data_IF_087535523505
#
_entry.id   IF_087535523505
#
_cell.length_a   1.000
_cell.length_b   1.000
_cell.length_c   1.000
_cell.angle_alpha   90.00
_cell.angle_beta   90.00
_cell.angle_gamma   90.00
#
_symmetry.space_group_name_H-M   'P 1'
#
loop_
_entity.id
_entity.type
_entity.pdbx_description
1 polymer ?
#
# COMPACT_ATOMS: atom_id res chain seq x y z
N UNK A 1 19.43 -5.37 -18.13
CA UNK A 1 18.92 -6.29 -16.98
C UNK A 1 17.43 -6.57 -17.38
N UNK A 2 17.22 -7.67 -17.01
CA UNK A 2 15.83 -8.60 -17.24
C UNK A 2 15.37 -7.85 -16.31
N UNK A 3 13.92 -7.19 -16.44
CA UNK A 3 13.07 -6.72 -15.28
C UNK A 3 11.42 -7.49 -15.19
N UNK A 4 11.12 -7.55 -14.26
CA UNK A 4 9.81 -8.07 -14.36
C UNK A 4 8.86 -7.15 -13.64
N UNK A 5 7.53 -7.04 -14.42
CA UNK A 5 6.70 -5.93 -14.53
C UNK A 5 5.41 -6.48 -12.93
N UNK A 6 5.21 -5.52 -12.14
CA UNK A 6 4.32 -6.16 -11.03
C UNK A 6 3.69 -5.00 -11.29
N UNK A 7 2.19 -5.39 -11.60
CA UNK A 7 1.05 -4.88 -11.60
C UNK A 7 0.42 -4.79 -10.47
N UNK A 8 0.45 -3.65 -9.24
CA UNK A 8 -0.12 -3.94 -8.17
C UNK A 8 -1.66 -3.49 -8.15
N UNK A 9 -2.41 -4.33 -8.03
CA UNK A 9 -3.99 -3.58 -7.90
C UNK A 9 -4.27 -3.59 -6.37
N UNK A 10 -4.87 -2.42 -5.89
CA UNK A 10 -4.58 -1.93 -4.20
C UNK A 10 -5.69 -0.11 -4.36
N UNK A 11 -6.37 -0.19 -2.86
CA UNK A 11 -7.03 0.98 -2.76
C UNK A 11 -6.28 1.20 -1.43
N UNK A 12 -6.40 2.87 -1.42
CA UNK A 12 -5.85 3.22 -0.09
C UNK A 12 -6.62 3.25 1.34
N UNK A 13 -8.08 2.43 0.84
CA UNK A 13 -8.72 2.16 2.22
C UNK A 13 -8.94 0.51 1.97
N UNK A 14 -7.96 -0.22 1.88
CA UNK A 14 -7.70 -1.68 2.15
C UNK A 14 -6.98 -1.94 3.36
N UNK A 15 -7.65 -2.22 4.60
CA UNK A 15 -6.84 -2.73 5.11
C UNK A 15 -6.29 -4.06 4.60
N UNK A 16 -6.37 -4.99 4.10
CA UNK A 16 -5.71 -6.30 4.01
C UNK A 16 -4.30 -5.13 3.00
N UNK A 17 -4.50 -4.44 1.64
CA UNK A 17 -3.58 -3.77 1.39
C UNK A 17 -2.85 -3.37 2.11
N UNK A 18 -3.08 -2.52 3.24
CA UNK A 18 -2.36 -1.83 4.12
C UNK A 18 -1.47 -2.95 4.33
N UNK A 19 -2.08 -3.63 5.03
CA UNK A 19 -1.15 -4.90 6.32
C UNK A 19 -0.63 -5.59 5.11
N UNK A 20 -0.27 -5.45 4.50
CA UNK A 20 0.60 -6.20 2.86
C UNK A 20 1.57 -5.39 2.75
N UNK A 21 2.12 -4.22 3.53
CA UNK A 21 2.79 -3.24 3.51
C UNK A 21 4.20 -3.82 3.49
N UNK A 22 4.78 -4.62 4.75
CA UNK A 22 5.87 -4.76 5.02
C UNK A 22 6.52 -6.07 3.99
N UNK A 23 5.30 -6.90 3.95
CA UNK A 23 5.88 -7.90 2.53
C UNK A 23 6.42 -7.23 1.17
N UNK A 24 5.50 -6.34 0.59
CA UNK A 24 5.88 -5.47 -0.51
C UNK A 24 7.22 -4.10 -0.37
N UNK A 25 7.63 -3.83 1.40
CA UNK A 25 8.96 -3.26 1.56
C UNK A 25 10.23 -4.28 1.30
N UNK A 26 9.88 -5.97 1.45
CA UNK A 26 10.57 -6.92 1.35
C UNK A 26 11.38 -6.91 -0.01
N UNK A 27 9.43 -7.22 -1.08
CA UNK A 27 9.74 -7.01 -2.43
C UNK A 27 11.00 -6.16 -2.52
N UNK A 28 10.86 -4.99 -2.32
CA UNK A 28 11.46 -3.55 -2.84
C UNK A 28 12.62 -3.75 -2.51
N UNK A 29 12.81 -4.07 -1.31
CA UNK A 29 14.34 -3.92 -0.58
C UNK A 29 14.93 -5.31 -1.49
N UNK A 30 14.67 -6.60 -1.76
CA UNK A 30 15.27 -7.90 -2.01
C UNK A 30 15.67 -7.29 -3.64
N UNK A 31 14.93 -7.01 -4.19
CA UNK A 31 14.68 -6.96 -5.82
C UNK A 31 15.21 -5.36 -6.67
N UNK A 32 15.03 -4.56 -5.92
CA UNK A 32 14.97 -3.23 -6.49
C UNK A 32 14.77 -2.79 -7.77
N UNK A 33 15.90 -1.94 -8.55
CA UNK A 33 15.12 -2.45 -9.38
C UNK A 33 14.91 -3.26 -11.14
N UNK A 34 15.22 -4.41 -10.15
CA UNK A 34 15.04 -5.79 -10.85
C UNK A 34 12.96 -5.83 -11.10
N UNK A 35 12.66 -5.34 -10.21
CA UNK A 35 11.20 -5.11 -10.18
C UNK A 35 10.47 -3.83 -10.65
N UNK A 36 10.11 -4.13 -11.84
CA UNK A 36 8.90 -2.79 -12.28
C UNK A 36 7.47 -2.43 -11.91
N UNK A 37 7.25 -1.44 -11.11
CA UNK A 37 6.25 -1.65 -10.11
C UNK A 37 5.28 -0.31 -10.88
N UNK A 38 4.23 -0.86 -10.95
CA UNK A 38 2.50 -0.04 -11.55
C UNK A 38 1.44 -0.24 -10.68
N UNK A 39 1.16 0.65 -10.20
CA UNK A 39 -0.05 0.99 -9.54
C UNK A 39 -1.05 1.03 -10.17
N UNK A 40 -2.26 0.37 -9.48
CA UNK A 40 -3.35 0.18 -10.66
C UNK A 40 -4.47 0.74 -9.44
N UNK A 41 -5.22 1.64 -9.24
CA UNK A 41 -6.52 1.82 -7.81
C UNK A 41 -7.74 0.85 -7.95
N UNK A 42 -8.38 0.33 -7.42
CA UNK A 42 -9.79 -0.48 -7.43
C UNK A 42 -10.77 0.47 -7.34
N UNK A 43 -10.82 1.63 -6.07
CA UNK A 43 -11.82 2.29 -6.24
C UNK A 43 -13.18 0.94 -5.60
N UNK A 44 -13.00 1.16 -4.18
CA UNK A 44 -13.80 0.09 -3.60
C UNK A 44 -15.00 0.74 -3.14
N UNK A 45 -15.27 2.13 -3.42
CA UNK A 45 -16.56 2.44 -3.08
C UNK A 45 -16.65 4.01 -3.82
N UNK A 46 -17.19 4.26 -4.66
CA UNK A 46 -17.54 5.22 -5.23
C UNK A 46 -18.39 6.40 -3.87
N UNK A 47 -19.41 5.61 -4.00
CA UNK A 47 -20.70 5.97 -2.74
C UNK A 47 -20.53 5.45 -1.51
N UNK A 48 -20.42 6.52 0.22
CA UNK A 48 -20.38 5.40 1.13
C UNK A 48 -21.74 5.37 2.01
N UNK A 49 -22.77 5.28 0.72
CA UNK A 49 -24.11 4.77 1.49
C UNK A 49 -24.29 3.04 1.35
N UNK A 50 -23.83 2.84 0.34
CA UNK A 50 -23.29 1.21 -0.48
C UNK A 50 -22.73 0.69 1.02
N UNK A 51 -21.92 1.25 1.80
CA UNK A 51 -21.25 0.68 2.91
C UNK A 51 -21.95 0.59 3.83
N UNK A 52 -23.27 2.29 4.30
CA UNK A 52 -24.35 2.09 5.11
C UNK A 52 -25.30 0.82 4.96
N UNK A 53 -25.31 0.83 3.98
CA UNK A 53 -26.79 -0.21 3.38
C UNK A 53 -26.48 -1.72 3.73
N UNK A 54 -25.08 -1.96 3.85
CA UNK A 54 -24.29 -3.30 4.02
C UNK A 54 -23.73 -2.97 5.72
N UNK A 55 -24.35 -2.23 6.64
CA UNK A 55 -24.37 -2.23 8.10
C UNK A 55 -23.47 -1.65 8.64
N UNK A 56 -21.86 -1.39 7.52
CA UNK A 56 -21.09 -0.32 8.27
C UNK A 56 -21.26 0.59 8.92
N UNK A 57 -20.95 1.14 10.12
CA UNK A 57 -20.84 2.18 11.08
C UNK A 57 -19.31 2.45 11.26
N UNK A 58 -19.26 4.00 11.45
CA UNK A 58 -17.86 4.52 12.10
C UNK A 58 -16.84 3.72 13.54
N UNK A 59 -18.03 3.43 13.89
CA UNK A 59 -17.62 2.53 15.14
C UNK A 59 -17.43 1.28 14.62
N UNK A 60 -18.29 0.51 13.86
CA UNK A 60 -18.16 -0.85 13.41
C UNK A 60 -16.61 -1.06 12.28
N UNK A 61 -16.59 -0.06 11.82
CA UNK A 61 -15.32 -0.03 10.65
C UNK A 61 -14.00 -0.21 11.82
N UNK A 62 -13.61 1.22 12.95
CA UNK A 62 -13.15 1.56 13.90
C UNK A 62 -12.45 0.30 14.49
N UNK A 63 -13.66 -0.93 14.84
CA UNK A 63 -13.06 -2.31 15.70
C UNK A 63 -12.93 -3.02 14.26
N UNK A 64 -12.99 -2.90 13.26
CA UNK A 64 -12.58 -4.20 12.54
C UNK A 64 -11.46 -3.65 12.49
N UNK A 65 -11.28 -2.39 12.30
CA UNK A 65 -9.41 -2.56 12.00
C UNK A 65 -8.40 -2.64 13.52
N UNK A 66 -9.14 -2.99 14.38
CA UNK A 66 -8.16 -3.17 15.41
C UNK A 66 -7.79 -4.78 15.30
N UNK A 67 -8.98 -5.75 14.96
CA UNK A 67 -8.23 -7.22 14.30
C UNK A 67 -6.17 -7.41 13.10
N UNK A 68 -6.94 -6.26 13.06
CA UNK A 68 -5.36 -5.93 11.91
C UNK A 68 -4.29 -5.37 11.85
N UNK A 69 -3.88 -5.05 13.39
CA UNK A 69 -2.69 -4.92 14.33
C UNK A 69 -2.06 -6.02 14.56
N UNK A 70 -2.61 -6.84 14.38
CA UNK A 70 -1.53 -8.56 14.30
C UNK A 70 -0.77 -8.42 13.20
N UNK A 71 -0.78 -7.72 12.45
CA UNK A 71 -0.24 -7.57 10.98
C UNK A 71 1.08 -6.74 11.03
N UNK A 72 0.81 -5.88 12.14
CA UNK A 72 1.46 -5.28 12.80
C UNK A 72 2.04 -3.30 11.58
N UNK A 73 1.00 -3.21 11.14
CA UNK A 73 1.13 -2.02 10.38
C UNK A 73 -0.25 -1.15 12.17
N UNK A 74 0.63 0.34 11.66
CA UNK A 74 -0.07 1.40 12.85
C UNK A 74 -1.53 1.59 12.05
N UNK A 75 -2.51 1.45 13.54
CA UNK A 75 -3.58 1.64 13.40
C UNK A 75 -4.17 2.40 14.63
N UNK A 76 -5.11 3.62 13.86
CA UNK A 76 -5.53 4.54 15.19
C UNK A 76 -6.79 3.62 16.12
N UNK A 77 -7.71 3.00 15.65
CA UNK A 77 -8.82 2.60 16.11
C UNK A 77 -9.64 3.37 16.67
N UNK A 78 -10.00 4.75 15.99
CA UNK A 78 -10.66 5.56 16.68
C UNK A 78 -11.68 5.49 15.75
N UNK A 79 -13.46 6.18 15.53
CA UNK A 79 -14.41 5.96 14.68
C UNK A 79 -13.97 7.43 13.85
N UNK A 80 -14.04 7.77 12.51
CA UNK A 80 -14.85 8.84 12.08
C UNK A 80 -16.10 9.21 12.45
N UNK A 81 -15.78 10.71 11.65
CA UNK A 81 -17.10 11.34 11.63
C UNK A 81 -18.46 10.49 11.08
N UNK A 82 -18.06 9.85 10.08
CA UNK A 82 -18.85 9.22 8.82
C UNK A 82 -18.33 7.94 8.53
N UNK A 83 -19.05 7.31 7.72
CA UNK A 83 -18.46 6.49 6.81
C UNK A 83 -18.03 6.98 5.58
N UNK A 84 -16.65 6.74 4.98
CA UNK A 84 -15.99 7.48 3.55
C UNK A 84 -15.94 6.55 2.74
N UNK A 85 -16.42 6.93 1.48
CA UNK A 85 -16.10 6.45 -0.08
C UNK A 85 -14.46 6.27 -0.23
N UNK A 86 -14.10 5.68 -1.13
CA UNK A 86 -12.64 5.41 -1.37
C UNK A 86 -12.25 6.48 -2.92
N UNK A 87 -13.58 6.41 -3.69
CA UNK A 87 -13.40 6.71 -5.25
C UNK A 87 -12.27 7.98 -5.08
N UNK A 88 -12.53 9.30 -4.10
CA UNK A 88 -11.99 10.46 -4.35
C UNK A 88 -10.68 10.48 -3.75
N UNK A 89 -10.31 9.55 -3.08
CA UNK A 89 -8.65 9.37 -2.51
C UNK A 89 -7.99 8.38 -3.44
N UNK A 90 -8.43 7.53 -4.50
CA UNK A 90 -7.82 6.73 -5.29
C UNK A 90 -8.37 7.96 -6.62
N UNK A 91 -8.89 9.03 -6.89
CA UNK A 91 -8.71 9.88 -8.13
C UNK A 91 -7.52 11.11 -7.87
N UNK A 92 -7.32 11.18 -5.84
CA UNK A 92 -5.76 11.86 -5.88
C UNK A 92 -4.62 10.90 -6.19
N UNK A 93 -4.62 9.60 -6.03
CA UNK A 93 -3.42 9.08 -6.50
C UNK A 93 -3.42 9.19 -8.15
N UNK A 94 -4.15 8.94 -8.49
CA UNK A 94 -4.32 9.13 -10.03
C UNK A 94 -4.21 10.46 -10.45
N UNK A 95 -4.80 11.68 -10.19
CA UNK A 95 -4.09 12.95 -10.26
C UNK A 95 -2.65 13.00 -10.31
N UNK A 96 -1.87 12.27 -9.18
CA UNK A 96 -0.42 12.70 -8.82
C UNK A 96 0.35 11.72 -9.66
N UNK A 97 -0.34 10.64 -10.26
CA UNK A 97 0.16 9.70 -11.58
C UNK A 97 0.46 10.47 -12.48
N UNK A 98 -0.64 11.27 -13.14
CA UNK A 98 -0.57 12.79 -14.55
C UNK A 98 0.29 13.92 -14.27
N UNK A 99 0.38 14.40 -12.56
CA UNK A 99 0.98 15.62 -12.62
C UNK A 99 2.38 15.58 -12.27
N UNK A 100 2.37 14.10 -11.09
CA UNK A 100 3.94 14.36 -10.99
C UNK A 100 3.87 12.80 -10.36
N UNK A 101 4.34 11.94 -11.48
CA UNK A 101 4.47 10.47 -11.61
C UNK A 101 5.22 9.73 -10.87
N UNK A 102 6.53 10.49 -10.19
CA UNK A 102 7.60 9.80 -9.16
C UNK A 102 6.86 9.40 -8.08
N UNK A 103 6.20 10.70 -7.39
CA UNK A 103 5.01 10.81 -6.24
C UNK A 103 3.99 9.65 -5.97
N UNK A 104 3.27 8.84 -7.06
CA UNK A 104 2.15 8.77 -7.40
C UNK A 104 2.44 7.26 -5.59
N UNK A 105 3.90 6.60 -6.07
CA UNK A 105 3.52 5.41 -4.23
C UNK A 105 3.62 6.55 -2.98
N UNK A 106 4.18 7.50 -3.32
CA UNK A 106 4.24 8.63 -1.84
C UNK A 106 2.91 8.73 -1.43
N UNK A 107 2.37 9.70 -2.23
CA UNK A 107 0.91 9.66 -2.34
C UNK A 107 -0.46 8.76 -1.80
N UNK A 108 0.10 7.72 -2.27
CA UNK A 108 -0.72 6.60 -2.09
C UNK A 108 -0.55 6.06 -0.70
N UNK A 109 0.76 6.01 -0.20
CA UNK A 109 1.24 5.38 1.09
C UNK A 109 0.70 6.71 2.33
N UNK A 110 0.41 8.20 1.77
CA UNK A 110 0.38 8.97 2.64
C UNK A 110 -1.53 9.18 3.04
N UNK A 111 -1.95 8.65 2.26
CA UNK A 111 -3.60 8.40 1.88
C UNK A 111 -3.53 6.94 2.77
N UNK A 112 -3.44 6.04 2.41
CA UNK A 112 -3.23 5.07 3.43
C UNK A 112 -3.24 5.51 5.06
N UNK A 113 -2.18 6.09 5.31
CA UNK A 113 -1.68 6.68 6.39
C UNK A 113 -2.27 7.06 7.10
N UNK A 114 -3.28 8.35 6.49
CA UNK A 114 -4.37 9.05 6.62
C UNK A 114 -5.69 8.41 6.59
N UNK A 115 -5.61 7.53 6.29
CA UNK A 115 -6.75 6.55 6.06
C UNK A 115 -7.01 5.67 7.39
N UNK A 116 -5.74 5.09 8.07
CA UNK A 116 -5.82 4.03 8.83
C UNK A 116 -5.10 4.39 10.32
N UNK A 117 -4.31 5.68 10.44
CA UNK A 117 -4.01 6.52 11.54
C UNK A 117 -4.36 7.41 11.91
N UNK A 118 -5.73 8.17 11.07
CA UNK A 118 -6.15 9.16 11.58
C UNK A 118 -7.56 8.90 11.58
N UNK A 119 -8.47 10.13 12.02
CA UNK A 119 -10.17 9.93 11.73
C UNK A 119 -10.35 10.86 10.91
N UNK A 120 -9.31 11.77 9.90
CA UNK A 120 -9.89 12.08 8.30
C UNK A 120 -10.86 11.33 7.88
N UNK A 121 -11.60 12.27 7.07
CA UNK A 121 -12.51 11.92 6.07
C UNK A 121 -12.10 11.67 4.52
N UNK A 122 -11.73 10.53 4.13
CA UNK A 122 -10.50 11.03 3.00
C UNK A 122 -11.74 10.88 1.38
N UNK A 123 -12.59 11.20 1.16
CA UNK A 123 -13.81 12.02 0.54
C UNK A 123 -13.66 13.01 0.49
N UNK A 124 -13.19 13.72 1.19
CA UNK A 124 -13.52 15.60 1.57
C UNK A 124 -12.07 15.82 1.37
N UNK A 125 -11.92 17.14 0.47
CA UNK A 125 -10.53 17.56 -0.16
C UNK A 125 -10.06 18.37 0.76
N UNK A 126 -10.49 19.01 1.74
CA UNK A 126 -9.65 19.33 3.40
C UNK A 126 -9.11 18.30 4.13
N UNK A 127 -9.84 16.97 4.30
CA UNK A 127 -9.00 16.09 4.55
C UNK A 127 -8.17 14.88 3.94
N UNK A 128 -7.91 15.36 2.63
CA UNK A 128 -7.02 14.70 1.64
C UNK A 128 -5.45 15.64 1.71
N UNK A 129 -6.09 16.95 1.63
CA UNK A 129 -4.84 17.77 1.86
C UNK A 129 -4.33 18.10 2.87
N UNK A 130 -5.00 17.62 4.19
CA UNK A 130 -4.18 17.30 5.66
C UNK A 130 -3.53 16.33 5.44
N UNK A 131 -4.29 14.85 4.68
CA UNK A 131 -3.02 13.58 4.50
C UNK A 131 -1.95 13.49 3.88
N UNK A 132 -2.26 14.68 2.69
CA UNK A 132 -1.03 14.75 1.85
C UNK A 132 0.01 16.06 2.49
N UNK A 133 -0.15 17.05 3.63
CA UNK A 133 0.31 17.69 3.75
C UNK A 133 2.28 17.43 4.12
N UNK A 134 2.02 15.82 4.89
CA UNK A 134 3.82 15.50 5.17
C UNK A 134 4.45 15.11 3.65
N UNK A 135 3.99 15.20 2.91
CA UNK A 135 4.28 14.93 1.24
C UNK A 135 5.12 15.99 0.86
N UNK A 136 7.07 15.80 1.06
CA UNK A 136 7.62 17.07 0.77
C UNK A 136 7.98 17.19 -0.76
N UNK A 137 7.73 18.32 -1.14
CA UNK A 137 7.43 19.11 -2.56
C UNK A 137 6.92 18.77 -3.32
N UNK A 138 5.73 17.97 -3.13
CA UNK A 138 4.09 18.10 -3.33
C UNK A 138 3.28 19.54 -3.87
N UNK A 139 2.83 19.27 -5.22
CA UNK A 139 1.87 20.47 -4.77
C UNK A 139 0.46 19.78 -4.68
N UNK A 140 0.46 20.19 -3.19
CA UNK A 140 -1.23 19.48 -3.04
C UNK A 140 -2.47 19.70 -3.07
N UNK A 141 -2.15 20.96 -3.52
CA UNK A 141 -3.14 22.42 -4.56
C UNK A 141 -3.47 21.47 -5.94
N UNK A 142 -2.27 21.40 -6.48
CA UNK A 142 -2.61 21.12 -8.06
C UNK A 142 -2.95 19.52 -8.17
N UNK A 143 -2.42 18.65 -6.96
CA UNK A 143 -3.10 17.59 -7.15
C UNK A 143 -4.83 17.62 -6.60
N UNK A 144 -5.17 18.12 -5.36
CA UNK A 144 -6.88 17.96 -5.03
C UNK A 144 -7.29 18.90 -6.17
N UNK A 145 -7.36 19.87 -7.56
CA UNK A 145 -7.99 20.54 -8.30
C UNK A 145 -8.07 19.83 -9.30
N UNK A 146 -7.13 18.34 -9.35
CA UNK A 146 -6.80 17.74 -10.59
C UNK A 146 -8.09 15.91 -10.24
N UNK A 147 -8.24 16.52 -9.15
CA UNK A 147 -9.12 15.21 -8.56
C UNK A 147 -10.39 14.99 -9.57
N UNK A 148 -11.03 15.57 -10.17
CA UNK A 148 -12.06 15.78 -10.92
C UNK A 148 -11.82 16.15 -12.32
N UNK A 149 -10.42 16.44 -12.61
CA UNK A 149 -10.46 16.42 -14.08
C UNK A 149 -10.86 15.73 -15.01
N UNK A 150 -11.26 15.66 -16.51
CA UNK A 150 -11.45 14.38 -16.88
C UNK A 150 -10.55 13.86 -17.07
N UNK A 151 -9.28 14.17 -17.46
CA UNK A 151 -8.23 12.98 -17.60
C UNK A 151 -8.43 11.95 -16.13
N UNK A 152 -7.89 12.58 -15.02
CA UNK A 152 -8.15 12.22 -14.12
C UNK A 152 -9.46 11.15 -13.64
N UNK A 153 -10.22 11.63 -13.95
CA UNK A 153 -11.42 10.61 -13.99
C UNK A 153 -11.42 9.67 -15.12
N UNK A 154 -11.29 9.39 -16.62
CA UNK A 154 -10.93 8.49 -17.46
C UNK A 154 -9.81 7.98 -16.79
N UNK A 155 -8.40 8.29 -16.51
CA UNK A 155 -7.52 7.48 -16.07
C UNK A 155 -8.24 6.46 -15.26
N UNK A 156 -8.81 7.10 -14.03
CA UNK A 156 -9.37 6.39 -12.81
C UNK A 156 -10.41 4.84 -13.48
N UNK A 157 -10.96 5.08 -14.60
CA UNK A 157 -12.32 4.59 -15.09
C UNK A 157 -11.26 3.86 -15.80
N UNK A 158 -10.57 3.90 -16.56
CA UNK A 158 -9.38 3.00 -17.09
C UNK A 158 -8.47 1.82 -16.09
N UNK A 159 -8.12 2.26 -14.79
CA UNK A 159 -7.57 1.25 -13.62
C UNK A 159 -8.78 0.75 -12.93
N UNK A 160 -10.31 0.69 -12.83
CA UNK A 160 -11.30 0.02 -12.60
C UNK A 160 -11.94 -0.89 -13.52
N UNK A 161 -11.53 -0.29 -14.97
CA UNK A 161 -11.97 -1.52 -16.21
C UNK A 161 -10.45 -2.84 -15.69
N UNK A 162 -9.68 -2.54 -15.72
CA UNK A 162 -8.56 -2.85 -15.87
C UNK A 162 -8.77 -4.09 -14.57
N UNK A 163 -8.86 -3.61 -13.38
CA UNK A 163 -9.20 -4.40 -12.09
C UNK A 163 -10.27 -5.75 -12.21
N UNK A 164 -11.28 -5.08 -13.00
CA UNK A 164 -12.65 -5.76 -13.52
C UNK A 164 -12.12 -7.18 -14.73
N UNK A 165 -11.11 -7.71 -14.65
CA UNK A 165 -10.34 -8.71 -15.88
C UNK A 165 -9.93 -10.02 -15.01
N UNK A 166 -10.05 -10.28 -13.91
CA UNK A 166 -9.82 -11.38 -13.09
C UNK A 166 -10.67 -12.68 -13.18
N UNK A 167 -11.97 -12.58 -13.91
CA UNK A 167 -12.42 -14.08 -14.09
C UNK A 167 -11.93 -15.23 -15.05
N UNK A 168 -12.33 -16.41 -14.69
CA UNK A 168 -11.31 -17.37 -14.99
C UNK A 168 -9.87 -17.24 -14.78
N UNK A 169 -9.17 -16.57 -14.02
CA UNK A 169 -8.17 -16.65 -14.06
C UNK A 169 -7.70 -17.04 -13.14
N UNK A 170 -6.42 -17.25 -12.40
CA UNK A 170 -5.86 -17.80 -11.26
C UNK A 170 -6.07 -17.15 -9.84
N UNK A 171 -6.41 -15.49 -9.84
CA UNK A 171 -6.91 -15.26 -8.50
C UNK A 171 -8.01 -15.81 -8.59
N UNK A 172 -9.25 -15.59 -10.05
CA UNK A 172 -10.68 -16.00 -9.40
C UNK A 172 -10.61 -17.94 -8.97
N UNK A 173 -10.18 -18.46 -9.54
CA UNK A 173 -10.03 -20.26 -9.38
C UNK A 173 -9.67 -20.25 -7.97
N UNK A 174 -8.79 -19.39 -7.34
CA UNK A 174 -8.02 -19.35 -6.09
C UNK A 174 -9.37 -18.71 -4.62
N UNK A 175 -10.18 -18.45 -5.30
CA UNK A 175 -11.57 -17.54 -4.63
C UNK A 175 -10.99 -16.25 -4.03
N UNK A 176 -10.03 -15.85 -4.61
CA UNK A 176 -9.43 -14.68 -4.19
C UNK A 176 -9.52 -12.97 -4.58
N UNK A 177 -10.62 -13.77 -6.00
CA UNK A 177 -11.09 -12.50 -6.82
C UNK A 177 -12.35 -11.98 -6.36
N UNK A 178 -13.30 -10.74 -6.52
CA UNK A 178 -14.39 -10.32 -5.85
C UNK A 178 -15.24 -9.90 -6.73
N UNK A 179 -16.80 -10.30 -6.88
CA UNK A 179 -17.67 -10.12 -7.52
C UNK A 179 -19.18 -8.72 -6.63
N UNK A 180 -18.84 -7.49 -6.79
CA UNK A 180 -19.18 -6.71 -6.24
C UNK A 180 -20.44 -6.10 -7.08
N UNK A 181 -19.85 -5.16 -7.92
CA UNK A 181 -20.37 -4.60 -8.39
C UNK A 181 -20.53 -4.52 -10.51
N UNK A 182 -20.17 -5.45 -10.98
CA UNK A 182 -19.98 -5.53 -12.21
C UNK A 182 -18.86 -6.78 -12.89
N UNK A 183 -18.48 -7.00 -13.24
CA UNK A 183 -17.48 -8.11 -13.41
C UNK A 183 -16.56 -8.54 -13.04
N UNK A 184 -15.82 -9.88 -12.26
CA UNK A 184 -15.15 -10.55 -11.73
C UNK A 184 -13.92 -9.52 -12.00
N UNK A 185 -13.74 -8.89 -10.52
CA UNK A 185 -12.08 -8.22 -10.35
C UNK A 185 -11.11 -8.63 -9.27
N UNK A 186 -9.56 -8.18 -9.55
CA UNK A 186 -8.66 -8.53 -8.41
C UNK A 186 -9.49 -7.65 -6.67
N UNK A 187 -8.80 -8.56 -6.14
CA UNK A 187 -9.18 -8.13 -4.79
C UNK A 187 -7.80 -6.91 -4.24
N UNK A 188 -8.08 -6.11 -3.18
CA UNK A 188 -7.08 -5.59 -2.70
C UNK A 188 -6.52 -6.11 -1.31
N UNK A 189 -5.31 -6.28 -1.28
CA UNK A 189 -3.86 -6.52 -2.84
C UNK A 189 -4.52 -7.66 -3.65
N UNK A 190 -3.86 -7.22 -4.97
CA UNK A 190 -3.30 -8.45 -5.46
C UNK A 190 -2.11 -7.99 -6.63
N UNK A 191 -0.98 -9.07 -6.62
CA UNK A 191 -0.08 -8.70 -7.28
C UNK A 191 -0.04 -9.49 -8.68
N UNK A 192 0.36 -8.75 -9.82
CA UNK A 192 0.49 -9.61 -10.89
C UNK A 192 2.20 -9.65 -11.47
N UNK A 193 2.50 -10.36 -11.86
CA UNK A 193 4.09 -10.48 -11.74
C UNK A 193 4.22 -11.03 -13.81
N UNK A 194 4.50 -10.36 -14.54
CA UNK A 194 4.54 -10.58 -15.83
C UNK A 194 6.53 -10.26 -16.46
N UNK A 195 6.85 -11.79 -17.03
CA UNK A 195 8.53 -11.53 -17.42
C UNK A 195 8.80 -10.63 -18.99
N UNK A 196 9.82 -10.46 -19.29
CA UNK A 196 9.81 -9.71 -20.83
C UNK A 196 9.63 -10.92 -21.76
N UNK A 197 9.41 -12.10 -21.21
CA UNK A 197 8.98 -13.06 -22.52
C UNK A 197 7.48 -13.08 -22.63
N UNK A 198 6.75 -12.30 -21.49
CA UNK A 198 5.29 -12.51 -21.44
C UNK A 198 4.47 -13.87 -20.58
N UNK A 199 5.17 -14.28 -20.11
CA UNK A 199 4.79 -14.85 -18.98
C UNK A 199 4.06 -14.23 -17.66
N UNK A 200 3.24 -14.96 -17.27
CA UNK A 200 2.35 -14.09 -16.10
C UNK A 200 2.12 -15.03 -15.17
N UNK A 201 2.11 -14.72 -13.90
CA UNK A 201 1.69 -15.29 -12.66
C UNK A 201 0.95 -14.13 -11.46
N UNK A 202 0.09 -14.68 -10.95
CA UNK A 202 -0.54 -14.12 -10.31
C UNK A 202 -0.71 -14.26 -8.87
N UNK A 203 -1.15 -13.10 -8.11
CA UNK A 203 -0.80 -13.35 -6.64
C UNK A 203 -1.78 -12.95 -6.13
N UNK A 204 -3.48 -13.19 -5.67
CA UNK A 204 -4.29 -12.77 -5.27
C UNK A 204 -4.75 -12.57 -3.89
N UNK A 205 -4.92 -11.86 -3.96
CA UNK A 205 -5.29 -10.87 -2.25
C UNK A 205 -4.07 -11.18 -1.59
N UNK A 206 -4.08 -11.16 -0.02
CA UNK A 206 -3.32 -10.63 1.04
C UNK A 206 -1.96 -12.14 1.07
N UNK A 207 -0.85 -12.20 0.81
CA UNK A 207 -0.02 -13.16 0.82
C UNK A 207 1.37 -13.00 1.83
N UNK A 208 1.80 -13.86 1.94
CA UNK A 208 3.22 -13.75 2.98
C UNK A 208 4.42 -13.58 1.45
N UNK A 209 5.63 -12.94 2.14
CA UNK A 209 6.30 -12.43 1.00
C UNK A 209 6.90 -13.65 0.30
N UNK A 210 7.16 -15.45 1.01
CA UNK A 210 7.75 -16.56 0.17
C UNK A 210 6.81 -16.27 -0.77
N UNK A 211 5.27 -16.36 -0.66
CA UNK A 211 4.63 -16.69 -2.10
C UNK A 211 4.91 -15.83 -3.01
N UNK A 212 5.33 -14.45 -2.85
CA UNK A 212 5.83 -13.78 -3.74
C UNK A 212 7.30 -14.13 -4.64
N UNK A 213 8.27 -14.54 -3.83
CA UNK A 213 9.57 -14.47 -3.97
C UNK A 213 8.91 -15.84 -5.04
N UNK A 214 8.62 -17.14 -4.76
CA UNK A 214 8.36 -17.88 -4.99
C UNK A 214 7.91 -17.87 -6.85
N UNK A 215 6.69 -16.80 -7.12
CA UNK A 215 6.19 -16.54 -8.40
C UNK A 215 7.81 -15.88 -9.46
N UNK A 216 8.00 -15.10 -8.24
CA UNK A 216 8.99 -14.06 -9.21
C UNK A 216 10.22 -15.35 -9.63
N UNK A 217 10.90 -15.93 -8.68
CA UNK A 217 11.82 -17.03 -9.25
C UNK A 217 11.08 -18.00 -9.95
N UNK A 218 10.45 -18.08 -10.49
CA UNK A 218 9.44 -19.06 -11.28
C UNK A 218 9.58 -18.29 -12.66
N UNK A 219 9.27 -17.27 -13.05
CA UNK A 219 9.48 -16.11 -14.09
C UNK A 219 10.80 -15.70 -14.57
N UNK A 220 12.17 -15.49 -13.52
CA UNK A 220 12.94 -15.59 -13.39
C UNK A 220 14.31 -15.90 -12.39
N UNK A 221 14.63 -17.19 -12.68
CA UNK A 221 15.48 -17.47 -11.64
C UNK A 221 16.69 -16.92 -11.45
N UNK A 222 17.41 -16.32 -12.44
CA UNK A 222 18.55 -15.29 -12.25
C UNK A 222 18.50 -14.21 -11.77
N UNK A 223 17.13 -13.41 -11.04
CA UNK A 223 17.43 -12.41 -10.24
C UNK A 223 18.12 -12.12 -9.20
N UNK A 224 18.83 -11.58 -9.07
CA UNK A 224 19.93 -11.49 -7.96
C UNK A 224 18.86 -10.71 -6.35
N UNK A 225 18.93 -11.49 -5.46
CA UNK A 225 17.87 -11.16 -4.31
C UNK A 225 19.06 -10.65 -3.00
N UNK A 226 18.99 -9.24 -2.47
CA UNK A 226 19.43 -8.69 -1.56
C UNK A 226 19.41 -9.26 -0.30
N UNK A 227 20.58 -9.53 0.70
CA UNK A 227 20.31 -10.28 1.83
C UNK A 227 19.45 -9.11 2.62
N UNK A 228 18.95 -9.98 3.35
CA UNK A 228 17.97 -8.96 4.81
C UNK A 228 19.23 -7.98 5.38
N UNK A 229 18.69 -7.00 6.12
CA UNK A 229 19.47 -5.78 5.92
C UNK A 229 19.94 -6.22 7.90
N UNK A 230 21.29 -5.86 7.72
CA UNK A 230 21.75 -5.82 8.85
C UNK A 230 21.50 -5.48 10.19
N UNK A 231 20.91 -3.92 10.26
CA UNK A 231 20.43 -3.05 11.42
C UNK A 231 19.56 -2.45 10.20
N UNK A 232 18.42 -1.40 11.33
CA UNK A 232 17.66 -0.34 11.30
C UNK A 232 18.46 0.87 9.80
N UNK A 233 19.13 0.90 10.01
CA UNK A 233 19.88 2.27 9.13
C UNK A 233 20.17 1.85 7.77
N UNK A 234 20.52 0.70 7.51
CA UNK A 234 20.62 0.10 6.44
C UNK A 234 19.21 -0.02 5.67
N UNK A 235 18.11 -0.74 6.35
CA UNK A 235 17.08 -0.68 5.81
C UNK A 235 16.32 0.69 5.29
N UNK A 236 16.34 1.91 5.95
CA UNK A 236 15.72 2.93 6.36
C UNK A 236 16.45 3.76 5.70
N UNK A 237 18.04 3.57 4.70
CA UNK A 237 18.91 4.21 3.81
C UNK A 237 17.91 4.08 2.14
N UNK A 238 17.56 3.16 1.99
CA UNK A 238 16.61 2.48 0.82
C UNK A 238 15.40 2.70 0.43
N UNK A 239 15.00 4.06 1.57
CA UNK A 239 13.81 4.31 1.93
C UNK A 239 13.49 5.61 2.86
N UNK A 240 13.45 6.30 1.42
CA UNK A 240 13.90 7.93 1.78
C UNK A 240 12.38 8.57 2.54
N UNK A 241 11.50 7.84 2.49
CA UNK A 241 9.70 7.96 2.76
C UNK A 241 10.00 7.84 4.30
N UNK A 242 10.90 6.85 4.69
CA UNK A 242 10.64 6.36 5.89
C UNK A 242 9.78 4.93 5.73
N UNK A 243 9.90 4.31 6.93
CA UNK A 243 9.34 2.83 6.90
C UNK A 243 8.63 2.91 8.53
N UNK A 244 7.55 2.16 8.73
CA UNK A 244 7.11 2.07 9.71
C UNK A 244 7.74 0.70 10.30
N UNK A 245 7.87 0.58 11.88
CA UNK A 245 8.31 -0.10 12.74
C UNK A 245 8.78 -1.97 12.28
N UNK A 246 7.45 -2.42 11.84
CA UNK A 246 7.12 -3.61 10.95
C UNK A 246 7.95 -4.13 9.77
N UNK A 247 7.91 -3.20 8.83
CA UNK A 247 8.18 -2.49 7.50
C UNK A 247 9.88 -3.03 8.00
N UNK A 248 10.41 -1.94 9.22
CA UNK A 248 12.28 -2.39 8.98
C UNK A 248 12.27 -3.70 9.71
N UNK A 249 11.56 -4.18 10.83
CA UNK A 249 11.47 -5.79 11.00
C UNK A 249 11.19 -6.79 10.08
N UNK A 250 10.33 -6.89 9.15
CA UNK A 250 10.16 -7.53 8.20
C UNK A 250 11.72 -7.27 6.92
N UNK A 251 12.01 -6.27 6.68
CA UNK A 251 13.40 -6.79 5.81
C UNK A 251 14.59 -6.84 6.96
N UNK A 252 14.80 -6.77 8.08
CA UNK A 252 15.63 -7.47 8.70
C UNK A 252 15.53 -9.51 9.14
N UNK A 253 14.43 -9.64 8.74
CA UNK A 253 13.84 -11.05 8.81
C UNK A 253 14.76 -11.69 8.25
N UNK A 254 15.30 -13.09 7.82
CA UNK A 254 15.72 -14.00 7.33
C UNK A 254 13.96 -14.84 6.50
N UNK A 255 13.82 -15.39 5.61
CA UNK A 255 12.95 -16.17 5.11
C UNK A 255 12.50 -16.68 6.21
N UNK A 256 11.43 -17.19 5.85
CA UNK A 256 10.65 -18.28 6.81
C UNK A 256 10.93 -18.00 8.34
N UNK A 257 11.27 -16.72 8.40
CA UNK A 257 11.62 -16.20 10.51
C UNK A 257 10.41 -15.01 10.47
N UNK A 258 9.69 -15.12 11.23
CA UNK A 258 9.15 -13.99 11.47
C UNK A 258 9.70 -13.21 12.21
N UNK A 259 9.30 -11.67 11.40
CA UNK A 259 10.18 -10.65 12.07
C UNK A 259 9.97 -10.07 13.38
N UNK A 260 10.97 -9.91 13.66
CA UNK A 260 11.39 -9.17 15.51
C UNK A 260 10.86 -8.43 15.95
N UNK A 261 10.06 -7.45 15.80
CA UNK A 261 9.14 -6.42 15.57
C UNK A 261 9.99 -5.39 17.05
N UNK A 262 10.30 -6.35 18.27
CA UNK A 262 10.67 -5.66 19.39
C UNK A 262 11.98 -5.38 19.25
N UNK A 263 12.76 -6.16 18.68
CA UNK A 263 13.98 -5.91 18.24
C UNK A 263 14.40 -4.52 17.81
N UNK A 264 13.54 -4.63 16.33
CA UNK A 264 13.82 -3.76 16.00
C UNK A 264 13.23 -2.15 15.84
N UNK A 265 12.32 -1.77 17.23
CA UNK A 265 11.72 -1.25 17.75
C UNK A 265 12.68 -0.59 18.64
N UNK A 266 13.43 -1.46 19.48
CA UNK A 266 14.70 -1.07 20.29
C UNK A 266 15.31 -0.02 19.82
N UNK A 267 16.43 -0.88 18.63
CA UNK A 267 17.00 -0.20 17.89
C UNK A 267 16.82 1.05 17.23
N UNK A 268 15.89 1.10 16.66
CA UNK A 268 15.17 2.39 16.31
C UNK A 268 14.98 3.35 17.40
N UNK A 269 14.46 3.43 18.60
CA UNK A 269 14.44 4.14 19.80
C UNK A 269 16.04 4.19 19.94
N UNK A 270 16.82 3.48 19.99
CA UNK A 270 18.27 4.08 20.42
C UNK A 270 19.13 4.61 19.18
N UNK A 271 18.75 4.52 18.07
CA UNK A 271 19.03 5.78 17.06
C UNK A 271 18.55 6.79 16.87
N UNK A 272 16.85 7.12 17.69
CA UNK A 272 16.91 8.13 17.66
C UNK A 272 17.20 8.81 18.54
N UNK A 273 17.18 8.09 19.48
CA UNK A 273 17.97 9.03 21.33
C UNK A 273 19.48 9.24 20.35
N UNK A 274 20.46 8.83 19.81
CA UNK A 274 21.46 9.34 19.19
C UNK A 274 21.55 10.12 17.96
N UNK A 275 20.05 10.51 17.73
CA UNK A 275 20.15 11.83 16.86
C UNK A 275 20.42 11.37 14.99
N UNK A 276 20.29 9.93 14.92
CA UNK A 276 20.37 9.06 13.71
C UNK A 276 19.22 9.11 12.80
N UNK A 277 18.23 8.65 13.50
CA UNK A 277 16.97 8.74 12.96
C UNK A 277 15.70 9.54 13.51
N UNK A 278 14.73 10.48 12.49
CA UNK A 278 13.55 10.96 13.54
C UNK A 278 12.56 9.79 13.49
N UNK A 279 11.87 10.26 14.77
CA UNK A 279 10.25 9.32 14.95
C UNK A 279 9.42 10.22 14.98
N UNK A 280 8.66 9.51 14.06
CA UNK A 280 6.87 10.27 13.57
C UNK A 280 6.26 9.48 14.40
N UNK A 281 5.29 10.07 14.86
CA UNK A 281 4.07 9.18 15.89
C UNK A 281 2.70 8.72 14.61
N UNK A 282 2.51 7.61 14.59
CA UNK A 282 1.76 7.29 13.48
C UNK A 282 0.58 6.37 14.37
N UNK A 283 -0.61 6.42 14.11
CA UNK A 283 -1.36 5.20 15.14
C UNK A 283 -1.00 5.31 16.64
N UNK A 284 -0.61 3.82 16.69
CA UNK A 284 -0.21 3.05 17.37
C UNK A 284 1.31 2.68 17.48
N UNK A 285 2.26 3.30 16.47
CA UNK A 285 3.26 3.37 15.97
C UNK A 285 3.70 4.24 15.48
N UNK A 286 4.91 4.24 14.87
CA UNK A 286 5.35 5.48 14.64
C UNK A 286 6.28 5.68 12.84
N UNK A 287 6.45 6.19 12.14
CA UNK A 287 7.45 6.45 10.85
C UNK A 287 8.36 6.82 11.51
N UNK A 288 9.85 5.93 10.69
CA UNK A 288 10.82 6.48 10.99
C UNK A 288 11.65 6.25 9.59
N UNK A 289 12.29 7.51 9.93
CA UNK A 289 13.15 8.03 8.72
C UNK A 289 14.53 8.61 9.24
N UNK A 290 15.41 8.77 8.45
CA UNK A 290 16.80 9.05 8.70
C UNK A 290 16.97 10.96 8.69
N UNK A 291 17.72 10.90 9.84
CA UNK A 291 17.60 12.34 10.57
C UNK A 291 17.92 13.45 9.25
#
# INVERSE_FOLDING_TARGET
>A
MTTISVTHFSDPACPWAYSASPALAVLRWRYGAQLDWRLVTIGLAEDPERYVQNGYTPTRMAVGQLSFRRYGMPFLGEPRARVAATGRACRAVVATRLLDPPREEEVFRALQFGWFTTTLVLDQDEDIVLALAPVSGLDVAAVVAGIDEEATVAAFEADKLETRTAEGGPTDFQGKARQTDGPVRFSAPSLVFQSSEGQRLEAGGFQKVEAYDVLIANLDPTLEREAPAEDPLEALSAFPTGLVTQEVAAIMARNNQEPDRVAAESALIELSGAGDVRRTALGNDALWQLA
#
